data_IF_843090064737
#
_entry.id   IF_843090064737
#
_cell.length_a   1.000
_cell.length_b   1.000
_cell.length_c   1.000
_cell.angle_alpha   90.00
_cell.angle_beta   90.00
_cell.angle_gamma   90.00
#
_symmetry.space_group_name_H-M   'P 1'
#
loop_
_entity.id
_entity.type
_entity.pdbx_description
1 polymer ?
#
# COMPACT_ATOMS: atom_id res chain seq x y z
N UNK A 1 4.78 -13.08 5.84
CA UNK A 1 4.17 -12.83 4.31
C UNK A 1 3.97 -14.56 3.94
N UNK A 2 2.72 -14.24 3.22
CA UNK A 2 1.84 -15.29 2.90
C UNK A 2 1.80 -15.83 1.24
N UNK A 3 1.54 -17.01 0.90
CA UNK A 3 1.40 -17.43 -0.37
C UNK A 3 0.37 -17.39 -0.58
N UNK A 4 -0.77 -16.94 -1.77
CA UNK A 4 -1.93 -17.12 -2.17
C UNK A 4 -1.99 -17.81 -3.75
N UNK A 5 -2.53 -18.78 -3.76
CA UNK A 5 -2.33 -19.59 -5.48
C UNK A 5 -3.09 -19.51 -5.75
N UNK A 6 -3.65 -19.38 -7.24
CA UNK A 6 -4.50 -20.01 -8.05
C UNK A 6 -4.79 -21.79 -8.50
N UNK A 7 -3.31 -21.80 -7.82
CA UNK A 7 -2.87 -23.72 -8.44
C UNK A 7 -4.08 -24.21 -7.56
N UNK A 8 -3.77 -25.79 -7.65
CA UNK A 8 -3.96 -26.42 -6.96
C UNK A 8 -3.13 -26.60 -5.87
N UNK A 9 -3.78 -27.85 -5.15
CA UNK A 9 -2.72 -28.04 -3.79
C UNK A 9 -1.32 -29.23 -4.14
N UNK A 10 -1.78 -30.07 -5.42
CA UNK A 10 -0.90 -30.79 -5.98
C UNK A 10 0.44 -30.25 -6.30
N UNK A 11 0.42 -28.95 -6.74
CA UNK A 11 1.42 -28.04 -7.70
C UNK A 11 2.25 -27.53 -6.17
N UNK A 12 1.72 -27.43 -4.80
CA UNK A 12 1.92 -26.89 -4.05
C UNK A 12 3.51 -27.27 -3.45
N UNK A 13 3.85 -28.42 -3.98
CA UNK A 13 5.15 -28.99 -3.74
C UNK A 13 6.33 -28.41 -4.66
N UNK A 14 6.05 -28.38 -5.71
CA UNK A 14 6.78 -27.36 -6.55
C UNK A 14 7.20 -25.70 -6.12
N UNK A 15 5.87 -25.43 -5.83
CA UNK A 15 5.83 -23.57 -5.22
C UNK A 15 6.78 -23.82 -3.96
N UNK A 16 6.84 -24.56 -2.48
CA UNK A 16 7.60 -24.86 -1.85
C UNK A 16 8.95 -25.08 -1.42
N UNK A 17 9.13 -26.28 -2.28
CA UNK A 17 10.36 -26.32 -3.52
C UNK A 17 11.37 -25.14 -3.99
N UNK A 18 10.68 -24.21 -4.49
CA UNK A 18 10.95 -23.04 -4.91
C UNK A 18 11.41 -22.14 -4.16
N UNK A 19 10.66 -22.11 -3.08
CA UNK A 19 10.75 -20.95 -1.82
C UNK A 19 11.81 -21.40 -1.05
N UNK A 20 12.15 -22.91 -0.53
CA UNK A 20 13.30 -23.06 -0.45
C UNK A 20 14.36 -22.76 -1.10
N UNK A 21 14.27 -23.65 -2.23
CA UNK A 21 15.59 -22.74 -3.31
C UNK A 21 16.14 -21.43 -3.26
N UNK A 22 15.13 -20.66 -3.01
CA UNK A 22 15.29 -18.85 -3.05
C UNK A 22 15.00 -18.44 -1.69
N UNK A 23 15.64 -19.42 -0.90
CA UNK A 23 15.80 -19.28 0.61
C UNK A 23 14.80 -18.34 1.32
N UNK A 24 13.16 -18.54 0.66
CA UNK A 24 12.34 -17.29 1.52
C UNK A 24 11.82 -17.64 2.86
N UNK A 25 11.62 -16.85 3.77
CA UNK A 25 11.16 -17.39 4.85
C UNK A 25 8.86 -17.47 4.58
N UNK A 26 8.54 -18.25 3.45
CA UNK A 26 7.24 -18.14 3.52
C UNK A 26 6.48 -19.83 4.26
N UNK A 27 6.38 -19.47 5.37
CA UNK A 27 5.63 -20.72 5.81
C UNK A 27 4.28 -20.74 6.01
N UNK A 28 3.47 -19.97 5.20
CA UNK A 28 1.85 -20.31 5.00
C UNK A 28 1.85 -20.18 3.69
N UNK A 29 0.52 -20.83 2.59
CA UNK A 29 -0.16 -20.59 1.67
C UNK A 29 -1.16 -21.22 1.65
N UNK A 30 -2.50 -20.78 1.08
CA UNK A 30 -3.25 -21.29 0.51
C UNK A 30 -3.22 -21.50 -1.07
N UNK A 31 -3.66 -22.26 -1.62
CA UNK A 31 -3.94 -23.01 -2.95
C UNK A 31 -5.85 -23.18 -3.04
N UNK A 32 -6.00 -22.12 -4.52
CA UNK A 32 -7.43 -22.12 -4.77
C UNK A 32 -7.86 -22.81 -5.37
N UNK A 33 -7.20 -23.76 -6.42
CA UNK A 33 -7.85 -24.74 -7.43
C UNK A 33 -8.78 -23.79 -8.33
N UNK A 34 -7.98 -22.89 -8.85
CA UNK A 34 -8.86 -21.67 -9.76
C UNK A 34 -9.51 -20.60 -9.00
N UNK A 35 -9.94 -20.58 -7.85
CA UNK A 35 -10.61 -19.50 -7.31
C UNK A 35 -9.89 -18.47 -7.13
N UNK A 36 -10.42 -17.51 -7.05
CA UNK A 36 -9.38 -16.15 -6.56
C UNK A 36 -8.98 -16.38 -5.18
N UNK A 37 -7.97 -15.41 -4.85
CA UNK A 37 -7.13 -15.56 -3.90
C UNK A 37 -7.70 -14.92 -2.77
N UNK A 38 -7.97 -13.68 -3.16
CA UNK A 38 -8.33 -12.58 -2.61
C UNK A 38 -9.19 -12.93 -1.29
N UNK A 39 -10.14 -13.46 -1.35
CA UNK A 39 -11.07 -14.41 -0.32
C UNK A 39 -10.03 -14.88 0.92
N UNK A 40 -9.01 -15.38 0.66
CA UNK A 40 -8.13 -15.78 2.05
C UNK A 40 -7.15 -14.72 2.79
N UNK A 41 -7.22 -13.12 2.34
CA UNK A 41 -6.30 -12.36 2.43
C UNK A 41 -6.59 -11.82 3.68
N UNK A 42 -7.85 -11.53 4.00
CA UNK A 42 -8.36 -11.41 5.78
C UNK A 42 -8.15 -12.14 6.69
N UNK A 43 -8.83 -13.19 6.28
CA UNK A 43 -8.40 -14.79 7.51
C UNK A 43 -6.58 -14.42 7.60
N UNK A 44 -6.20 -14.38 6.72
CA UNK A 44 -4.64 -14.27 7.11
C UNK A 44 -4.30 -12.67 8.02
N UNK A 45 -5.24 -12.07 7.93
CA UNK A 45 -4.74 -10.40 8.37
C UNK A 45 -4.27 -10.32 8.05
N UNK A 46 -3.99 -10.03 6.04
CA UNK A 46 -3.27 -9.15 5.20
C UNK A 46 -3.48 -7.71 5.13
N UNK A 47 -2.25 -6.89 5.47
CA UNK A 47 -3.22 -5.37 5.23
C UNK A 47 -2.25 -5.52 3.86
N UNK A 48 -1.60 -5.98 2.99
CA UNK A 48 -1.33 -5.81 1.42
C UNK A 48 -1.80 -6.55 0.91
N UNK A 49 -2.20 -6.45 -0.10
CA UNK A 49 -2.74 -7.59 -1.11
C UNK A 49 -1.90 -7.52 -2.24
N UNK A 50 -0.96 -8.08 -2.83
CA UNK A 50 -0.05 -8.37 -4.17
C UNK A 50 -0.33 -9.20 -5.39
N UNK A 51 -0.89 -8.69 -6.48
CA UNK A 51 -0.63 -9.92 -7.24
C UNK A 51 -0.67 -9.60 -8.70
N UNK A 52 -0.42 -9.90 -10.03
CA UNK A 52 -0.09 -10.05 -11.29
C UNK A 52 -1.67 -9.42 -11.83
N UNK A 53 -2.94 -10.09 -11.44
CA UNK A 53 -3.85 -10.41 -11.79
C UNK A 53 -4.67 -8.96 -11.04
N UNK A 54 -5.04 -8.32 -12.13
CA UNK A 54 -5.38 -6.61 -11.92
C UNK A 54 -6.78 -6.83 -11.16
N UNK A 55 -7.86 -7.95 -11.82
CA UNK A 55 -9.51 -8.03 -11.12
C UNK A 55 -9.37 -8.65 -9.54
N UNK A 56 -8.37 -9.61 -9.26
CA UNK A 56 -7.83 -9.92 -7.80
C UNK A 56 -7.60 -8.37 -6.64
N UNK A 57 -6.15 -7.87 -7.48
CA UNK A 57 -6.66 -6.71 -6.72
C UNK A 57 -7.46 -5.89 -6.53
N UNK A 58 -8.66 -5.16 -7.77
CA UNK A 58 -9.84 -4.78 -7.86
C UNK A 58 -11.12 -5.10 -6.41
N UNK A 59 -10.80 -6.82 -6.43
CA UNK A 59 -11.73 -7.16 -5.61
C UNK A 59 -11.61 -7.56 -4.14
N UNK A 60 -10.09 -7.44 -3.87
CA UNK A 60 -9.70 -7.01 -2.60
C UNK A 60 -9.68 -5.57 -1.84
N UNK A 61 -9.13 -4.61 -3.04
CA UNK A 61 -9.57 -3.32 -2.69
C UNK A 61 -11.11 -2.85 -2.49
N UNK A 62 -11.79 -4.03 -3.01
CA UNK A 62 -13.61 -4.15 -2.67
C UNK A 62 -13.83 -4.43 -1.18
N UNK A 63 -12.92 -5.56 -0.68
CA UNK A 63 -12.91 -5.78 0.67
C UNK A 63 -12.11 -5.06 1.82
N UNK A 64 -11.59 -3.71 1.40
CA UNK A 64 -11.06 -3.03 2.09
C UNK A 64 -9.62 -3.25 2.33
N UNK A 65 -9.41 -4.42 1.87
CA UNK A 65 -7.50 -4.40 1.90
C UNK A 65 -6.83 -3.79 0.61
N UNK A 66 -5.55 -3.29 1.25
CA UNK A 66 -5.10 -2.33 0.51
C UNK A 66 -3.97 -3.21 -0.51
N UNK A 67 -4.47 -2.86 -1.91
CA UNK A 67 -4.17 -3.90 -3.13
C UNK A 67 -3.54 -3.04 -4.07
N UNK A 68 -2.51 -3.83 -4.84
CA UNK A 68 -1.67 -3.43 -5.39
C UNK A 68 -1.07 -4.50 -6.93
N UNK A 69 -1.03 -3.99 -7.78
CA UNK A 69 -0.99 -4.92 -9.08
C UNK A 69 1.12 -4.95 -9.17
N UNK A 70 1.13 -6.14 -9.00
CA UNK A 70 2.63 -6.38 -9.67
C UNK A 70 2.84 -6.39 -10.89
N UNK A 71 4.11 -5.57 -11.68
CA UNK A 71 4.03 -4.90 -12.64
C UNK A 71 5.82 -5.69 -12.55
N UNK A 72 5.88 -6.26 -14.09
CA UNK A 72 7.18 -7.11 -14.15
C UNK A 72 8.36 -5.72 -14.75
N UNK A 73 9.04 -5.45 -14.22
CA UNK A 73 10.08 -4.32 -14.31
C UNK A 73 11.54 -5.36 -14.88
N UNK A 74 12.00 -4.85 -16.02
CA UNK A 74 13.31 -5.12 -16.82
C UNK A 74 14.29 -4.13 -15.86
N UNK A 75 13.96 -3.52 -15.19
CA UNK A 75 15.39 -2.90 -14.41
C UNK A 75 16.28 -3.60 -13.64
N UNK A 76 17.47 -3.31 -13.58
CA UNK A 76 18.61 -3.63 -12.77
C UNK A 76 18.47 -3.69 -11.45
N UNK A 77 18.77 -5.08 -11.01
CA UNK A 77 18.16 -4.70 -9.15
C UNK A 77 19.02 -3.89 -8.39
N UNK A 78 18.69 -2.51 -7.84
CA UNK A 78 19.97 -2.00 -7.19
C UNK A 78 19.98 -2.97 -5.85
N UNK A 79 20.77 -3.27 -5.49
CA UNK A 79 21.56 -3.93 -4.26
C UNK A 79 21.23 -2.81 -3.27
N UNK A 80 20.16 -3.01 -2.49
CA UNK A 80 20.24 -2.39 -0.86
C UNK A 80 19.64 -2.99 0.28
N UNK A 81 19.64 -2.59 1.00
CA UNK A 81 19.49 -3.40 2.28
C UNK A 81 18.59 -3.49 2.82
N UNK A 82 17.78 -1.32 2.09
CA UNK A 82 16.55 -0.87 2.36
C UNK A 82 15.80 -1.22 1.52
N UNK A 83 14.42 -1.36 2.30
CA UNK A 83 13.18 -1.16 1.62
C UNK A 83 12.74 0.00 1.78
N UNK A 84 12.63 0.23 0.62
CA UNK A 84 11.55 1.87 -0.01
C UNK A 84 10.84 1.60 -0.87
N UNK A 85 9.63 2.08 -0.23
CA UNK A 85 8.31 2.18 -0.75
C UNK A 85 7.92 3.68 -0.57
N UNK A 86 7.31 4.16 -2.26
CA UNK A 86 6.83 5.61 -2.03
C UNK A 86 5.22 5.39 -2.60
N UNK A 87 4.62 6.27 -1.42
CA UNK A 87 3.41 6.07 -1.64
C UNK A 87 2.35 7.31 -2.26
N UNK A 88 1.40 7.10 -3.21
CA UNK A 88 0.86 8.20 -3.64
C UNK A 88 -0.51 9.06 -2.91
N UNK A 89 -0.59 10.33 -3.02
CA UNK A 89 -1.26 10.99 -1.61
C UNK A 89 -2.85 10.44 -1.93
N UNK A 90 -3.63 11.60 -3.00
CA UNK A 90 -4.90 11.64 -3.03
C UNK A 90 -5.29 10.05 -3.60
N UNK A 91 -6.45 9.05 -3.03
CA UNK A 91 -7.13 8.25 -3.67
C UNK A 91 -6.58 6.94 -3.31
N UNK A 92 -4.86 6.89 -2.64
CA UNK A 92 -4.33 6.32 -2.00
C UNK A 92 -4.14 6.04 -0.44
N UNK A 93 -3.46 7.09 0.10
CA UNK A 93 -2.96 7.23 1.62
C UNK A 93 -4.70 7.78 1.86
N UNK A 94 -4.92 9.41 1.40
CA UNK A 94 -6.25 9.84 1.32
C UNK A 94 -7.48 9.41 0.61
N UNK A 95 -8.50 10.06 1.38
CA UNK A 95 -9.81 9.40 0.45
C UNK A 95 -9.57 10.43 -0.79
N UNK A 96 -10.75 9.77 -1.52
CA UNK A 96 -10.75 10.50 -2.77
C UNK A 96 -11.84 12.06 -3.00
N UNK A 97 -11.68 12.65 -1.88
CA UNK A 97 -12.83 13.61 -1.54
C UNK A 97 -11.96 15.05 -2.34
N UNK A 98 -10.54 15.06 -2.33
CA UNK A 98 -10.33 16.44 -2.90
C UNK A 98 -9.93 16.11 -4.66
N UNK A 99 -9.91 14.74 -4.87
CA UNK A 99 -10.24 14.57 -6.14
C UNK A 99 -11.12 14.48 -7.09
N UNK A 100 -12.40 14.37 -6.35
CA UNK A 100 -13.29 14.52 -7.01
C UNK A 100 -13.82 16.35 -7.29
N UNK A 101 -13.35 17.10 -5.89
CA UNK A 101 -13.60 18.35 -6.34
C UNK A 101 -12.50 18.25 -7.33
N UNK A 102 -11.29 18.38 -7.61
CA UNK A 102 -10.55 19.00 -8.55
C UNK A 102 -11.05 18.42 -10.12
N UNK A 103 -11.34 17.14 -9.96
CA UNK A 103 -12.30 16.62 -11.80
C UNK A 103 -13.44 17.61 -11.76
N UNK A 104 -14.54 17.64 -10.92
CA UNK A 104 -15.67 18.69 -10.99
C UNK A 104 -15.34 19.83 -11.18
N UNK A 105 -14.87 20.63 -10.19
CA UNK A 105 -14.50 21.70 -10.18
C UNK A 105 -13.34 22.73 -10.42
N UNK A 106 -12.10 22.02 -10.64
CA UNK A 106 -10.94 22.33 -11.61
C UNK A 106 -9.98 22.82 -10.24
N UNK A 107 -8.59 23.62 -10.70
CA UNK A 107 -7.51 23.53 -9.65
C UNK A 107 -7.87 24.69 -8.37
N UNK A 108 -9.01 25.62 -9.12
CA UNK A 108 -8.79 26.51 -8.08
C UNK A 108 -9.87 26.45 -6.67
N UNK A 109 -10.84 25.69 -7.57
CA UNK A 109 -11.80 25.50 -6.21
C UNK A 109 -11.10 24.26 -5.71
N UNK A 110 -10.36 23.41 -6.39
CA UNK A 110 -9.25 22.29 -5.07
C UNK A 110 -8.70 23.55 -3.98
N UNK A 111 -7.91 24.41 -4.80
CA UNK A 111 -7.18 25.14 -3.42
C UNK A 111 -7.97 25.88 -2.68
N UNK A 112 -8.63 26.61 -2.99
CA UNK A 112 -9.73 27.22 -2.06
C UNK A 112 -10.51 26.20 -0.89
N UNK A 113 -11.21 24.62 -1.58
CA UNK A 113 -11.25 23.55 -0.65
C UNK A 113 -10.26 23.59 0.32
N UNK A 114 -9.36 23.29 -0.19
CA UNK A 114 -7.78 22.43 0.90
C UNK A 114 -7.50 23.70 1.97
N UNK A 115 -7.34 24.86 1.59
CA UNK A 115 -7.12 26.30 2.03
C UNK A 115 -8.17 26.73 3.22
N UNK A 116 -9.49 26.12 3.17
CA UNK A 116 -10.10 26.14 4.20
C UNK A 116 -10.49 25.12 4.67
N UNK A 117 -10.02 23.84 4.35
CA UNK A 117 -10.10 22.72 5.56
C UNK A 117 -8.98 22.47 6.15
N UNK A 118 -7.67 23.72 5.98
CA UNK A 118 -6.42 22.98 6.20
C UNK A 118 -5.92 22.50 7.57
N UNK A 119 -7.16 22.62 8.43
CA UNK A 119 -6.92 22.04 9.88
C UNK A 119 -7.93 20.69 10.24
N UNK A 120 -8.99 20.85 9.61
CA UNK A 120 -9.48 19.30 9.13
C UNK A 120 -9.10 18.11 8.68
N UNK A 121 -7.97 16.81 9.24
CA UNK A 121 -7.83 15.65 8.87
C UNK A 121 -8.54 15.25 7.66
N UNK A 122 -7.44 14.73 6.62
CA UNK A 122 -8.02 14.07 5.43
C UNK A 122 -8.55 13.02 5.64
N UNK A 123 -9.84 12.04 5.54
CA UNK A 123 -10.52 11.07 5.52
C UNK A 123 -9.37 10.00 4.83
N UNK A 124 -9.08 9.04 5.87
CA UNK A 124 -7.97 7.62 5.25
C UNK A 124 -8.72 7.08 3.89
N UNK A 125 -7.82 6.50 3.22
CA UNK A 125 -7.57 5.93 1.83
C UNK A 125 -7.63 4.38 2.05
N UNK A 126 -7.28 3.73 1.26
CA UNK A 126 -7.54 2.51 0.85
C UNK A 126 -5.90 1.81 1.45
N UNK A 127 -4.48 2.63 1.10
CA UNK A 127 -3.37 1.94 1.94
C UNK A 127 -3.22 2.60 3.35
N UNK A 128 -4.03 3.47 3.95
CA UNK A 128 -3.92 4.28 5.16
C UNK A 128 -3.82 3.06 6.36
N UNK A 129 -4.51 1.84 6.42
CA UNK A 129 -4.06 0.58 7.10
C UNK A 129 -2.64 0.02 7.00
N UNK A 130 -2.12 0.10 5.67
CA UNK A 130 -0.93 -0.54 4.98
C UNK A 130 0.34 0.32 6.20
N UNK A 131 -0.02 1.76 5.57
CA UNK A 131 1.30 2.55 6.00
C UNK A 131 1.02 2.75 7.24
N UNK A 132 -0.06 2.69 8.14
CA UNK A 132 0.46 2.61 9.63
C UNK A 132 1.07 1.59 9.66
N UNK A 133 0.69 0.15 9.39
CA UNK A 133 1.58 -1.21 9.89
C UNK A 133 3.07 -0.83 9.91
N UNK A 134 3.37 -0.49 8.47
CA UNK A 134 4.45 0.08 7.86
C UNK A 134 5.54 1.06 8.87
N UNK A 135 4.47 1.58 9.52
CA UNK A 135 5.47 2.56 10.27
C UNK A 135 5.20 2.30 11.55
N UNK A 136 4.41 1.44 12.35
CA UNK A 136 4.54 0.75 13.38
C UNK A 136 5.90 -0.18 13.47
N UNK A 137 6.00 -0.81 12.21
CA UNK A 137 7.79 -1.66 12.10
C UNK A 137 8.67 -0.78 12.11
N UNK A 138 8.72 0.98 11.50
CA UNK A 138 9.80 1.29 11.44
C UNK A 138 9.97 1.80 13.24
N UNK A 139 8.76 2.24 13.86
CA UNK A 139 9.52 2.65 15.53
C UNK A 139 10.34 1.74 16.32
N UNK A 140 10.10 0.27 15.72
CA UNK A 140 11.08 -0.56 16.29
C UNK A 140 12.61 -0.20 16.08
N UNK A 141 12.84 0.69 14.83
CA UNK A 141 14.47 0.89 14.93
C UNK A 141 14.97 1.99 14.87
N UNK A 142 16.20 2.08 15.28
CA UNK A 142 16.58 3.36 14.83
C UNK A 142 16.91 3.77 13.76
N UNK A 143 16.43 5.63 13.39
CA UNK A 143 16.16 5.79 11.94
C UNK A 143 17.38 5.61 10.77
N UNK A 144 18.57 5.73 11.64
CA UNK A 144 19.42 5.33 10.92
C UNK A 144 19.65 3.61 10.34
N UNK A 145 19.23 3.03 10.83
CA UNK A 145 19.13 1.35 10.86
C UNK A 145 17.85 0.76 10.02
N UNK A 146 16.83 1.52 10.27
CA UNK A 146 15.66 1.64 9.78
C UNK A 146 15.93 0.37 8.71
N UNK A 147 15.31 -0.66 8.22
CA UNK A 147 15.50 -1.35 7.17
C UNK A 147 14.00 -1.08 6.23
N UNK A 148 13.10 -0.07 6.51
CA UNK A 148 12.61 0.33 5.70
C UNK A 148 12.11 1.97 5.76
N UNK A 149 12.31 2.43 4.76
CA UNK A 149 11.91 4.15 4.49
C UNK A 149 10.64 4.32 3.65
N UNK A 150 10.04 5.13 3.64
CA UNK A 150 8.60 6.11 3.17
C UNK A 150 8.43 7.08 2.76
N UNK A 151 8.27 7.16 1.39
CA UNK A 151 8.19 8.75 0.61
C UNK A 151 6.83 8.80 0.35
N UNK A 152 6.27 10.13 0.65
CA UNK A 152 4.91 10.20 -0.19
C UNK A 152 5.26 10.95 -1.51
N UNK A 153 4.36 11.08 -2.59
CA UNK A 153 4.41 11.72 -3.70
C UNK A 153 3.23 12.32 -3.88
N UNK A 154 3.13 13.15 -4.33
CA UNK A 154 1.88 14.29 -4.31
C UNK A 154 2.16 15.59 -5.01
N UNK A 155 1.55 15.44 -6.10
CA UNK A 155 1.09 16.98 -7.13
C UNK A 155 0.56 17.69 -6.12
N UNK A 156 0.18 17.79 -5.24
CA UNK A 156 -0.18 19.00 -4.01
C UNK A 156 1.05 20.06 -4.32
N UNK A 157 0.58 21.22 -4.46
CA UNK A 157 1.77 22.13 -3.84
C UNK A 157 1.17 23.33 -2.87
N UNK A 158 1.81 24.33 -2.60
CA UNK A 158 1.83 25.64 -1.57
C UNK A 158 0.55 25.95 -1.95
N UNK A 159 -0.60 26.55 -1.35
CA UNK A 159 -0.69 25.82 0.03
C UNK A 159 -1.52 24.42 0.55
N UNK A 160 -1.75 23.74 -0.39
CA UNK A 160 -2.81 22.43 -0.37
C UNK A 160 -1.64 21.64 0.21
N UNK A 161 -0.85 21.33 0.35
CA UNK A 161 0.43 20.46 0.90
C UNK A 161 -0.26 20.75 2.72
N UNK A 162 -0.26 21.24 3.31
CA UNK A 162 -0.51 21.96 4.69
C UNK A 162 -1.59 20.75 5.30
N UNK A 163 -2.56 20.88 4.84
CA UNK A 163 -3.51 19.79 5.37
C UNK A 163 -3.09 18.66 5.14
N UNK A 164 -2.13 17.74 4.14
CA UNK A 164 -1.43 16.70 4.20
C UNK A 164 -0.26 16.48 5.36
N UNK A 165 0.27 17.53 5.65
CA UNK A 165 1.35 17.24 6.95
C UNK A 165 0.16 17.26 8.06
N UNK A 166 -1.01 18.17 8.07
CA UNK A 166 -1.22 17.93 9.35
C UNK A 166 -2.29 16.76 9.65
N UNK A 167 -2.61 16.21 8.66
CA UNK A 167 -3.50 14.43 8.64
C UNK A 167 -2.28 13.51 9.11
N UNK A 168 -1.17 13.82 8.47
CA UNK A 168 -0.36 12.60 9.08
C UNK A 168 0.00 12.94 10.48
N UNK A 169 -0.05 14.09 10.88
CA UNK A 169 0.55 14.14 12.28
C UNK A 169 -0.68 13.95 13.34
N UNK A 170 -1.80 13.84 12.39
CA UNK A 170 -2.65 14.01 13.74
C UNK A 170 -2.99 12.42 13.53
N UNK A 171 -2.43 11.97 12.51
CA UNK A 171 -2.61 10.42 12.70
C UNK A 171 -1.66 9.39 12.76
N UNK A 172 -0.66 10.53 13.79
CA UNK A 172 0.51 9.83 14.80
C UNK A 172 2.14 9.47 13.36
N UNK A 173 1.83 9.59 12.02
CA UNK A 173 2.67 8.87 11.19
C UNK A 173 3.45 9.82 10.70
N UNK A 174 4.86 9.57 10.66
CA UNK A 174 6.36 10.67 9.90
C UNK A 174 6.36 9.44 8.98
N UNK A 175 7.20 10.26 7.75
CA UNK A 175 7.03 9.87 6.74
C UNK A 175 8.41 10.52 6.51
N UNK A 176 9.48 9.72 5.96
CA UNK A 176 11.19 10.00 6.04
C UNK A 176 11.33 11.24 4.98
#
# INVERSE_FOLDING_TARGET
>A
VFLLSRNSADTGLRIFNSIQYHGLNIKKAAFCSGSSPHKYANSFGANLFLSTELADCRSSLGCGIASAKILRSKGKSIKSNQLKIAFDGDSVIFSDESQIIYDHFGLDAFNKHESENANKPLSKGPFASFLNEVFNIQKNFPHIDCPIRIALVTARSSPSHKRVIKTLRNWGIRID
#
